data_IF_918336291035
#
_entry.id   IF_918336291035
#
_cell.length_a   1.000
_cell.length_b   1.000
_cell.length_c   1.000
_cell.angle_alpha   90.00
_cell.angle_beta   90.00
_cell.angle_gamma   90.00
#
_symmetry.space_group_name_H-M   'P 1'
#
loop_
_entity.id
_entity.type
_entity.pdbx_description
1 polymer ?
#
# COMPACT_ATOMS: atom_id res chain seq x y z
N UNK A 1 11.39 23.12 9.54
CA UNK A 1 10.04 21.94 9.79
C UNK A 1 9.01 22.29 8.91
N UNK A 2 8.87 21.71 7.65
CA UNK A 2 8.17 21.16 6.34
C UNK A 2 7.19 19.97 7.00
N UNK A 3 5.60 20.15 7.79
CA UNK A 3 4.96 18.54 7.82
C UNK A 3 4.27 18.52 7.20
N UNK A 4 4.58 17.75 5.98
CA UNK A 4 4.23 17.06 4.92
C UNK A 4 3.08 16.35 4.95
N UNK A 5 1.69 16.63 5.60
CA UNK A 5 0.75 15.71 5.77
C UNK A 5 0.19 15.96 4.55
N UNK A 6 0.26 15.04 3.53
CA UNK A 6 -0.34 14.56 1.98
C UNK A 6 -1.90 14.50 2.77
N UNK A 7 -2.74 15.40 2.13
CA UNK A 7 -4.01 15.36 2.24
C UNK A 7 -4.79 14.00 2.28
N UNK A 8 -5.49 13.69 3.19
CA UNK A 8 -6.42 12.59 3.62
C UNK A 8 -7.59 13.23 2.52
N UNK A 9 -7.87 12.74 1.64
CA UNK A 9 -9.03 13.33 0.67
C UNK A 9 -10.12 12.20 1.17
N UNK A 10 -11.01 12.37 2.53
CA UNK A 10 -12.45 11.64 2.70
C UNK A 10 -13.42 12.54 2.18
N UNK A 11 -13.34 11.95 0.82
CA UNK A 11 -14.79 12.24 0.19
C UNK A 11 -15.38 10.89 0.27
N UNK A 12 -16.55 10.55 1.64
CA UNK A 12 -16.99 9.95 1.91
C UNK A 12 -17.62 9.03 0.41
N UNK A 13 -17.35 7.68 0.73
CA UNK A 13 -17.85 6.52 -0.56
C UNK A 13 -16.44 6.13 -1.12
N UNK A 14 -15.19 6.79 -0.78
CA UNK A 14 -13.76 6.38 -2.41
C UNK A 14 -13.08 6.10 -1.74
N UNK A 15 -12.61 4.96 -2.65
CA UNK A 15 -11.43 4.60 -1.73
C UNK A 15 -10.11 5.35 -1.77
N UNK A 16 -8.72 5.10 -0.97
CA UNK A 16 -7.95 6.09 -0.85
C UNK A 16 -6.52 5.70 -0.36
N UNK A 17 -5.86 6.21 -0.01
CA UNK A 17 -4.32 6.30 -0.11
C UNK A 17 -4.05 7.02 0.92
N UNK A 18 -3.04 6.48 2.16
CA UNK A 18 -2.41 7.61 3.51
C UNK A 18 -1.01 7.46 2.67
N UNK A 19 -0.51 8.43 2.59
CA UNK A 19 0.60 9.11 2.36
C UNK A 19 1.52 9.98 3.02
N UNK A 20 2.56 9.38 3.70
CA UNK A 20 2.90 10.32 5.25
C UNK A 20 4.80 10.23 5.11
N UNK A 21 5.11 11.41 6.06
CA UNK A 21 7.01 11.37 5.98
C UNK A 21 7.16 11.30 7.29
N UNK A 22 8.05 11.34 7.67
CA UNK A 22 8.11 11.69 8.99
C UNK A 22 7.39 11.77 10.47
N UNK A 23 7.59 12.40 11.31
CA UNK A 23 6.51 12.88 12.13
C UNK A 23 4.59 13.37 11.48
N UNK A 24 4.58 13.03 10.02
CA UNK A 24 3.13 12.84 9.44
C UNK A 24 2.99 11.33 9.74
N UNK A 25 4.19 10.37 9.53
CA UNK A 25 3.83 8.99 9.93
C UNK A 25 3.57 8.44 11.39
N UNK A 26 4.07 9.21 12.02
CA UNK A 26 3.81 9.01 13.55
C UNK A 26 2.12 9.06 13.43
N UNK A 27 1.75 10.44 13.14
CA UNK A 27 0.16 10.47 12.97
C UNK A 27 -0.76 9.41 12.12
N UNK A 28 -0.01 9.24 11.12
CA UNK A 28 -0.63 8.70 10.26
C UNK A 28 -0.73 6.67 11.02
N UNK A 29 -0.12 6.35 11.55
CA UNK A 29 0.03 5.09 12.61
C UNK A 29 -0.99 4.77 13.54
N UNK A 30 -0.91 6.17 14.43
CA UNK A 30 -2.25 6.46 15.33
C UNK A 30 -3.59 6.52 14.45
N UNK A 31 -3.88 7.18 13.55
CA UNK A 31 -5.08 7.26 12.91
C UNK A 31 -4.96 5.99 11.67
N UNK A 32 -4.51 5.12 11.74
CA UNK A 32 -4.36 3.94 11.07
C UNK A 32 -5.31 3.43 12.15
N UNK A 33 -4.57 2.88 13.68
CA UNK A 33 -4.74 2.29 14.84
C UNK A 33 -5.94 2.28 15.05
N UNK A 34 -6.61 3.84 15.39
CA UNK A 34 -7.65 4.22 15.93
C UNK A 34 -8.65 4.37 14.69
N UNK A 35 -8.91 4.64 13.66
CA UNK A 35 -9.65 4.57 12.73
C UNK A 35 -10.02 3.38 11.34
N UNK A 36 -8.99 2.72 11.04
CA UNK A 36 -9.04 2.03 10.10
C UNK A 36 -8.94 0.50 10.54
N UNK A 37 -7.55 0.36 11.60
CA UNK A 37 -7.57 -1.50 11.75
C UNK A 37 -8.45 -1.77 11.90
N UNK A 38 -8.75 -3.15 11.41
CA UNK A 38 -10.09 -4.00 11.69
C UNK A 38 -11.44 -3.44 11.61
N UNK A 39 -11.59 -1.71 11.11
CA UNK A 39 -12.41 -1.40 10.61
C UNK A 39 -13.51 -1.61 9.78
N UNK A 40 -14.58 -1.19 9.04
CA UNK A 40 -15.16 -1.02 7.79
C UNK A 40 -14.48 -0.51 6.48
N UNK A 41 -13.85 0.89 6.98
CA UNK A 41 -12.63 1.10 6.31
C UNK A 41 -11.90 0.85 5.74
N UNK A 42 -11.29 -0.02 6.34
CA UNK A 42 -10.01 -0.64 6.12
C UNK A 42 -10.16 -1.19 4.39
N UNK A 43 -11.44 -1.33 4.17
CA UNK A 43 -11.69 -2.11 2.63
C UNK A 43 -11.90 -1.57 1.59
N UNK A 44 -11.75 0.31 1.98
CA UNK A 44 -11.46 1.10 1.12
C UNK A 44 -9.90 1.84 0.93
N UNK A 45 -8.77 1.35 1.91
CA UNK A 45 -7.91 1.66 1.71
C UNK A 45 -7.04 0.77 0.72
N UNK A 46 -6.16 1.29 -0.34
CA UNK A 46 -5.69 0.88 -1.38
C UNK A 46 -4.08 0.90 -0.57
N UNK A 47 -3.40 1.71 -0.17
CA UNK A 47 -2.18 1.32 0.51
C UNK A 47 -1.78 2.12 1.36
N UNK A 48 -0.93 2.12 2.46
CA UNK A 48 -0.26 3.15 3.04
C UNK A 48 1.39 2.81 3.04
N UNK A 49 1.66 4.32 2.59
CA UNK A 49 2.86 4.55 2.62
C UNK A 49 3.35 5.47 3.86
N UNK A 50 3.92 4.51 4.38
CA UNK A 50 4.21 5.08 5.44
C UNK A 50 6.00 5.29 5.85
N UNK A 51 6.32 6.72 5.01
CA UNK A 51 7.83 6.73 4.90
C UNK A 51 8.48 7.70 6.14
N UNK A 52 9.73 7.21 6.70
CA UNK A 52 10.26 8.40 7.25
C UNK A 52 10.32 8.46 9.14
N UNK A 53 9.66 7.06 9.52
CA UNK A 53 9.20 6.59 10.27
C UNK A 53 9.55 5.44 11.12
N UNK A 54 10.11 4.55 11.73
CA UNK A 54 10.03 3.25 11.78
C UNK A 54 8.25 2.68 12.41
N UNK A 55 8.18 1.38 11.78
CA UNK A 55 7.12 1.00 11.70
C UNK A 55 7.29 -0.55 11.80
N UNK A 56 7.16 -1.00 13.26
CA UNK A 56 7.41 -2.13 13.66
C UNK A 56 6.39 -3.46 12.88
N UNK A 57 6.94 -4.69 12.39
CA UNK A 57 5.77 -5.66 12.26
C UNK A 57 4.52 -6.15 12.65
N UNK A 58 4.23 -5.81 13.96
CA UNK A 58 3.56 -5.52 14.46
C UNK A 58 2.55 -4.70 15.15
N UNK A 59 2.66 -3.41 14.34
CA UNK A 59 2.18 -2.19 14.82
C UNK A 59 0.97 -2.45 14.64
N UNK A 60 0.21 -2.98 13.50
CA UNK A 60 -1.56 -3.01 13.53
C UNK A 60 -1.59 -4.61 13.46
N UNK A 61 -3.17 -4.79 14.29
CA UNK A 61 -3.51 -5.92 14.88
C UNK A 61 -3.92 -6.71 13.42
N UNK A 62 -4.59 -5.75 12.25
CA UNK A 62 -5.21 -6.60 10.96
C UNK A 62 -4.65 -6.26 9.43
N UNK A 63 -4.02 -4.66 9.81
CA UNK A 63 -2.92 -4.09 8.58
C UNK A 63 -1.27 -5.00 8.43
N UNK A 64 -1.16 -5.47 7.12
CA UNK A 64 -0.31 -6.42 7.31
C UNK A 64 1.05 -5.34 5.83
N UNK A 65 2.55 -5.33 5.99
CA UNK A 65 3.35 -5.10 5.33
C UNK A 65 2.84 -5.52 4.04
N UNK A 66 2.86 -5.05 2.57
CA UNK A 66 3.03 -5.60 1.58
C UNK A 66 4.24 -5.83 0.90
N UNK A 67 4.07 -6.75 0.18
CA UNK A 67 5.70 -7.45 -0.59
C UNK A 67 5.41 -7.81 -1.84
N UNK A 68 4.12 -7.12 -2.58
CA UNK A 68 4.48 -7.23 -3.97
C UNK A 68 4.30 -5.77 -4.64
N UNK A 69 4.47 -5.53 -6.01
CA UNK A 69 3.69 -4.76 -6.27
C UNK A 69 2.66 -4.24 -6.38
N UNK A 70 1.68 -4.82 -7.16
CA UNK A 70 0.13 -4.95 -6.96
C UNK A 70 -0.54 -5.38 -5.85
N UNK A 71 -0.39 -5.85 -4.54
CA UNK A 71 -0.43 -5.95 -3.32
C UNK A 71 -0.99 -4.66 -3.03
N UNK A 72 -2.20 -4.68 -2.29
CA UNK A 72 -3.19 -3.62 -1.79
C UNK A 72 -3.62 -3.48 -0.51
N UNK A 73 -4.02 -2.84 0.28
CA UNK A 73 -4.81 -3.12 1.23
C UNK A 73 -3.74 -3.26 2.84
N UNK A 74 -3.05 -2.87 2.36
CA UNK A 74 -1.66 -3.17 3.35
C UNK A 74 -0.90 -1.67 3.65
N UNK A 75 0.66 -1.48 3.89
CA UNK A 75 1.33 -1.03 3.78
C UNK A 75 2.42 -1.15 3.33
N UNK A 76 3.16 -0.52 3.06
CA UNK A 76 4.65 0.02 3.02
C UNK A 76 5.92 1.27 3.44
N UNK A 77 6.94 1.24 4.48
CA UNK A 77 7.51 1.65 4.92
C UNK A 77 9.22 1.54 4.74
N UNK A 78 9.62 2.72 4.74
CA UNK A 78 10.86 3.04 4.80
C UNK A 78 11.53 4.43 5.43
N UNK A 79 12.96 4.01 5.94
CA UNK A 79 14.04 5.76 5.91
C UNK A 79 15.01 5.01 5.33
N UNK A 80 15.63 6.37 4.72
CA UNK A 80 16.97 6.54 3.39
C UNK A 80 18.03 6.59 4.16
N UNK A 81 19.70 5.88 4.11
CA UNK A 81 20.86 6.42 4.52
C UNK A 81 21.80 6.13 3.18
N UNK A 82 22.79 6.94 3.50
CA UNK A 82 23.66 6.70 1.97
C UNK A 82 24.48 5.63 2.83
N UNK A 83 24.96 4.95 1.49
CA UNK A 83 25.51 2.64 1.89
C UNK A 83 26.64 3.27 3.08
N UNK A 84 26.63 1.91 3.60
CA UNK A 84 28.05 2.10 4.29
C UNK A 84 27.55 3.13 5.44
N UNK A 85 26.78 3.47 5.46
CA UNK A 85 26.58 4.81 7.17
C UNK A 85 25.18 4.34 8.32
N UNK A 86 25.41 3.92 9.23
CA UNK A 86 24.75 4.19 9.83
C UNK A 86 24.17 5.18 11.01
N UNK A 87 22.89 5.30 11.46
CA UNK A 87 22.77 6.48 12.57
C UNK A 87 23.65 6.11 13.48
N UNK A 88 23.96 7.41 14.84
CA UNK A 88 24.77 6.46 15.80
C UNK A 88 23.82 5.39 16.57
N UNK A 89 24.46 5.11 17.38
CA UNK A 89 24.15 3.76 17.82
C UNK A 89 22.73 3.53 18.22
N UNK A 90 22.61 4.17 19.41
CA UNK A 90 20.97 4.37 20.05
C UNK A 90 20.41 3.95 19.28
N UNK A 91 20.54 5.56 18.31
CA UNK A 91 19.41 6.03 17.18
C UNK A 91 19.01 5.19 16.37
N UNK A 92 19.79 4.16 15.65
CA UNK A 92 19.84 2.97 14.93
C UNK A 92 18.69 1.77 15.68
N UNK A 93 19.34 1.37 16.97
CA UNK A 93 18.37 0.08 18.10
C UNK A 93 17.34 0.88 18.34
N UNK A 94 17.18 2.14 18.63
CA UNK A 94 15.37 2.76 18.82
C UNK A 94 14.78 2.73 17.02
N UNK A 95 14.83 3.63 16.88
CA UNK A 95 14.18 4.07 15.69
C UNK A 95 14.61 3.83 14.07
N UNK A 96 14.96 2.07 14.29
CA UNK A 96 15.12 1.71 12.74
C UNK A 96 15.10 0.53 13.00
N UNK A 97 16.10 -0.47 14.05
CA UNK A 97 16.19 -1.73 14.27
C UNK A 97 14.98 -3.05 14.00
N UNK A 98 14.49 -3.66 13.47
CA UNK A 98 13.53 -4.25 13.70
C UNK A 98 12.13 -3.86 12.68
N UNK A 99 12.23 -2.11 12.35
CA UNK A 99 11.16 -1.82 11.68
C UNK A 99 10.97 -2.85 10.29
N UNK A 100 9.70 -2.55 9.57
CA UNK A 100 9.34 -3.07 8.46
C UNK A 100 10.15 -1.76 7.42
N UNK A 101 10.59 -2.91 6.31
CA UNK A 101 11.38 -1.90 5.55
C UNK A 101 11.01 -2.76 3.53
N UNK A 102 10.65 -1.64 3.29
CA UNK A 102 9.60 -2.21 1.42
C UNK A 102 11.20 -2.01 0.83
N UNK A 103 11.23 -2.56 0.14
CA UNK A 103 12.30 -1.88 -1.49
C UNK A 103 11.17 -0.71 -2.05
N UNK A 104 11.67 0.51 -1.63
CA UNK A 104 10.71 1.29 -2.91
C UNK A 104 11.22 1.57 -4.51
N UNK A 105 11.69 0.63 -4.96
CA UNK A 105 11.81 0.76 -6.15
C UNK A 105 11.00 -0.46 -7.11
N UNK A 106 10.89 -1.65 -6.36
CA UNK A 106 10.72 -3.02 -6.81
C UNK A 106 9.17 -3.32 -6.40
N UNK A 107 9.10 -2.60 -4.63
CA UNK A 107 7.88 -3.41 -3.99
C UNK A 107 7.76 -4.72 -3.76
N UNK A 108 8.70 -5.31 -4.06
CA UNK A 108 8.97 -6.96 -3.42
C UNK A 108 9.83 -7.04 -2.81
N UNK A 109 10.18 -8.14 -2.37
CA UNK A 109 11.16 -8.77 -1.36
C UNK A 109 13.05 -8.56 -1.98
N UNK A 110 12.63 -8.05 -2.45
CA UNK A 110 14.24 -7.84 -3.48
C UNK A 110 15.04 -7.09 -2.93
N UNK A 111 16.56 -7.72 -1.62
CA UNK A 111 17.21 -6.55 -1.16
C UNK A 111 18.22 -5.65 -1.16
N UNK A 112 18.42 -6.14 -2.88
CA UNK A 112 18.72 -5.30 -3.35
C UNK A 112 18.95 -5.03 -4.96
N UNK A 113 19.00 -3.60 -5.24
CA UNK A 113 17.97 -3.15 -6.79
C UNK A 113 19.20 -2.37 -7.65
N UNK A 114 19.64 -2.56 -8.52
CA UNK A 114 20.80 -1.93 -9.26
C UNK A 114 19.62 -0.80 -10.06
N UNK A 115 20.81 0.49 -10.10
CA UNK A 115 19.97 1.68 -10.75
C UNK A 115 19.23 1.34 -11.98
N UNK A 116 19.41 0.78 -12.91
CA UNK A 116 18.92 0.92 -14.09
C UNK A 116 17.31 0.38 -13.62
N UNK A 117 16.92 0.05 -12.77
CA UNK A 117 15.52 -0.31 -12.35
C UNK A 117 14.65 1.09 -11.49
N UNK A 118 16.01 1.79 -11.33
CA UNK A 118 15.17 3.17 -10.81
C UNK A 118 14.71 4.13 -11.31
N UNK A 119 13.29 4.20 -11.31
CA UNK A 119 12.57 4.85 -12.05
C UNK A 119 12.77 6.62 -12.21
N UNK A 120 13.12 7.22 -10.98
CA UNK A 120 13.76 8.61 -11.34
C UNK A 120 13.17 9.05 -9.49
N UNK A 121 14.17 10.24 -9.62
CA UNK A 121 14.56 10.95 -8.41
C UNK A 121 13.96 12.26 -9.02
N UNK A 122 13.30 12.98 -7.89
CA UNK A 122 12.96 14.13 -8.65
C UNK A 122 13.67 15.72 -7.51
N UNK A 123 14.39 15.94 -7.98
CA UNK A 123 15.38 17.08 -7.84
C UNK A 123 14.53 17.83 -7.41
N UNK A 124 15.11 19.41 -6.80
CA UNK A 124 14.86 20.67 -5.64
C UNK A 124 14.21 21.64 -7.34
N UNK A 125 14.59 21.66 -7.94
CA UNK A 125 14.52 22.14 -9.43
C UNK A 125 13.35 21.41 -10.45
N UNK A 126 12.88 20.65 -9.90
CA UNK A 126 11.01 19.64 -10.66
C UNK A 126 11.94 18.64 -11.34
N UNK A 127 13.07 18.57 -11.82
CA UNK A 127 13.56 17.61 -12.88
C UNK A 127 13.58 15.98 -12.41
N UNK A 128 13.24 15.58 -13.02
CA UNK A 128 13.41 13.88 -12.89
C UNK A 128 14.69 13.75 -13.00
N UNK A 129 15.24 12.20 -12.27
CA UNK A 129 16.28 11.91 -12.84
C UNK A 129 16.76 10.34 -12.75
N UNK A 130 15.90 9.67 -13.70
CA UNK A 130 16.19 7.90 -13.85
C UNK A 130 17.64 7.89 -14.02
N UNK A 131 17.77 6.54 -12.97
CA UNK A 131 18.95 5.67 -12.99
C UNK A 131 19.87 6.03 -11.87
N UNK A 132 19.53 7.05 -11.26
CA UNK A 132 20.41 8.01 -10.44
C UNK A 132 21.18 7.20 -9.05
N UNK A 133 19.94 6.24 -8.65
CA UNK A 133 21.15 5.48 -7.58
C UNK A 133 20.64 3.71 -7.34
N UNK A 134 21.44 2.73 -6.86
CA UNK A 134 21.46 1.85 -6.33
C UNK A 134 21.07 1.68 -4.97
N UNK A 135 20.24 0.55 -4.37
CA UNK A 135 19.59 0.45 -2.69
C UNK A 135 20.18 -1.03 -2.37
N UNK A 136 19.98 -1.02 -1.24
CA UNK A 136 20.36 -2.67 -0.31
C UNK A 136 18.96 -2.04 0.69
N UNK A 137 18.31 -2.86 1.22
CA UNK A 137 17.17 -3.21 2.28
C UNK A 137 17.77 -3.31 3.32
N UNK A 138 18.49 -3.11 4.29
CA UNK A 138 18.81 -3.42 5.16
C UNK A 138 17.69 -3.15 6.52
N UNK A 139 18.36 -4.16 8.00
CA UNK A 139 17.62 -3.76 9.11
C UNK A 139 16.73 -2.33 9.46
N UNK A 140 15.48 -2.25 8.76
CA UNK A 140 14.96 -0.95 9.57
C UNK A 140 14.79 0.01 8.64
N UNK A 141 16.33 0.01 7.55
CA UNK A 141 16.08 0.98 6.93
C UNK A 141 16.84 0.47 5.06
N UNK A 142 16.58 1.88 4.02
CA UNK A 142 17.63 1.41 2.87
C UNK A 142 18.79 2.04 3.48
N UNK A 143 19.40 1.56 2.40
CA UNK A 143 20.82 2.39 2.05
C UNK A 143 20.82 2.40 0.42
N UNK A 144 21.25 3.65 0.04
CA UNK A 144 21.47 4.05 -1.59
C UNK A 144 22.27 4.55 -1.62
N UNK A 145 22.96 4.19 -2.72
CA UNK A 145 24.48 5.22 -3.57
C UNK A 145 23.88 6.94 -3.26
N UNK A 146 25.35 7.21 -3.49
CA UNK A 146 24.82 8.63 -3.36
C UNK A 146 24.18 9.04 -4.99
N UNK A 147 23.12 9.78 -4.69
CA UNK A 147 22.64 9.78 -6.32
C UNK A 147 23.47 10.77 -7.46
N UNK A 148 23.20 10.28 -8.54
CA UNK A 148 24.13 10.64 -9.88
C UNK A 148 23.52 11.29 -10.18
N UNK A 149 23.33 12.86 -9.82
CA UNK A 149 22.98 14.40 -9.38
C UNK A 149 24.33 15.22 -10.19
N UNK A 150 23.67 16.72 -10.73
CA UNK A 150 24.34 17.94 -10.79
C UNK A 150 24.98 18.47 -9.35
N UNK A 151 26.17 18.48 -8.91
CA UNK A 151 26.64 18.40 -7.64
C UNK A 151 26.50 17.83 -6.66
N UNK A 152 26.99 16.33 -7.02
CA UNK A 152 26.95 15.02 -6.52
C UNK A 152 28.37 15.23 -5.25
N UNK A 153 29.07 15.76 -5.75
CA UNK A 153 30.08 16.32 -4.31
C UNK A 153 29.75 16.95 -3.30
N UNK A 154 28.60 17.46 -3.08
CA UNK A 154 27.40 18.07 -1.83
C UNK A 154 26.54 17.19 -1.48
N UNK A 155 26.33 16.41 -2.38
CA UNK A 155 25.71 14.96 -1.67
C UNK A 155 26.04 13.82 -1.17
N UNK A 156 27.60 13.79 -1.48
CA UNK A 156 28.55 13.04 -0.81
C UNK A 156 29.04 12.75 0.68
N UNK A 157 28.50 14.28 1.28
CA UNK A 157 28.85 14.79 2.46
C UNK A 157 27.78 14.18 3.44
N UNK A 158 26.65 14.29 2.42
CA UNK A 158 25.33 13.63 3.86
C UNK A 158 25.29 12.38 4.14
N UNK A 159 24.57 11.98 5.04
CA UNK A 159 24.68 10.50 5.67
C UNK A 159 23.35 10.06 5.32
N UNK A 160 22.50 11.03 5.87
CA UNK A 160 20.88 10.80 6.32
C UNK A 160 20.37 11.57 5.43
N UNK A 161 19.16 10.65 4.63
CA UNK A 161 18.91 10.88 3.64
C UNK A 161 16.96 10.97 4.04
N UNK A 162 17.07 10.95 4.94
CA UNK A 162 15.40 11.25 5.72
C UNK A 162 14.78 12.02 4.62
N UNK A 163 15.31 13.21 4.30
CA UNK A 163 14.82 14.71 3.90
C UNK A 163 14.26 14.43 2.69
N UNK A 164 15.07 13.44 1.68
CA UNK A 164 14.50 13.19 0.49
C UNK A 164 13.77 11.95 0.59
N UNK A 165 13.36 10.95 1.39
CA UNK A 165 13.04 9.57 1.22
C UNK A 165 12.14 9.78 0.30
N UNK A 166 10.75 10.40 -0.09
CA UNK A 166 10.00 10.26 -0.85
C UNK A 166 10.82 10.84 -2.62
N UNK A 167 11.70 11.96 -2.49
CA UNK A 167 12.23 12.26 -3.75
C UNK A 167 13.12 11.43 -3.93
N UNK A 168 13.85 10.55 -3.58
CA UNK A 168 14.94 9.50 -3.93
C UNK A 168 14.35 8.46 -4.70
N UNK A 169 12.77 8.32 -4.35
CA UNK A 169 11.96 7.00 -5.18
C UNK A 169 10.44 7.93 -6.11
N UNK A 170 10.61 9.25 -6.20
CA UNK A 170 8.96 10.02 -6.74
C UNK A 170 8.69 8.89 -8.14
N UNK A 171 9.14 8.78 -8.47
CA UNK A 171 8.54 7.83 -10.03
C UNK A 171 8.49 7.05 -9.99
N UNK A 172 9.16 6.30 -8.76
CA UNK A 172 8.48 4.49 -8.20
C UNK A 172 7.17 4.53 -7.75
N UNK A 173 7.07 5.59 -6.68
CA UNK A 173 6.02 5.73 -5.49
C UNK A 173 4.94 6.12 -6.67
N UNK A 174 4.79 7.18 -7.48
CA UNK A 174 4.02 7.24 -8.55
C UNK A 174 3.69 6.16 -9.13
N UNK A 175 4.30 5.53 -10.27
CA UNK A 175 3.82 4.46 -10.40
C UNK A 175 3.20 3.16 -9.85
N UNK A 176 3.73 3.06 -8.24
CA UNK A 176 3.51 2.15 -7.92
C UNK A 176 1.97 2.43 -7.12
N UNK A 177 1.42 3.85 -6.84
CA UNK A 177 0.65 4.13 -6.21
C UNK A 177 -0.36 4.02 -7.54
N UNK A 178 -0.37 4.24 -8.81
CA UNK A 178 -0.84 3.75 -10.00
C UNK A 178 -1.46 2.68 -10.51
N UNK A 179 -0.83 1.65 -10.30
CA UNK A 179 -0.90 0.22 -10.21
C UNK A 179 -1.61 -0.39 -9.01
N UNK A 180 -1.94 0.68 -7.99
CA UNK A 180 -2.18 -0.12 -6.99
C UNK A 180 -3.46 0.28 -6.76
N UNK A 181 -4.54 1.83 -7.13
CA UNK A 181 -5.22 2.14 -7.68
C UNK A 181 -5.80 1.21 -8.73
N UNK A 182 -5.02 1.00 -9.33
CA UNK A 182 -5.95 0.10 -10.69
C UNK A 182 -6.20 -0.92 -10.23
N UNK A 183 -5.20 -1.95 -9.50
CA UNK A 183 -5.55 -3.22 -8.97
C UNK A 183 -7.13 -3.26 -8.05
N UNK A 184 -6.63 -2.16 -7.07
CA UNK A 184 -7.86 -2.05 -6.30
C UNK A 184 -9.24 -1.89 -7.18
N UNK A 185 -9.31 -1.05 -8.31
CA UNK A 185 -10.50 -1.32 -9.16
C UNK A 185 -10.92 -2.50 -9.98
N UNK A 186 -10.07 -3.07 -10.44
CA UNK A 186 -9.91 -4.36 -11.09
C UNK A 186 -10.66 -5.69 -10.03
N UNK A 187 -9.98 -5.37 -8.17
CA UNK A 187 -10.84 -6.15 -7.49
C UNK A 187 -12.11 -6.03 -7.49
N UNK A 188 -12.75 -5.42 -7.69
CA UNK A 188 -14.11 -4.92 -6.67
C UNK A 188 -14.94 -4.85 -8.42
N UNK A 189 -14.61 -4.34 -9.42
CA UNK A 189 -15.01 -5.25 -11.36
C UNK A 189 -15.43 -6.93 -10.81
N UNK A 190 -14.28 -7.31 -10.57
CA UNK A 190 -14.10 -8.60 -10.79
C UNK A 190 -15.38 -9.50 -9.39
N UNK A 191 -15.20 -8.88 -8.31
CA UNK A 191 -16.34 -8.66 -7.30
C UNK A 191 -18.41 -8.45 -8.11
N UNK A 192 -18.38 -7.80 -8.40
CA UNK A 192 -19.04 -6.84 -9.08
C UNK A 192 -20.08 -7.97 -10.12
N UNK A 193 -18.98 -8.38 -11.25
CA UNK A 193 -18.97 -9.40 -12.05
C UNK A 193 -19.54 -10.94 -11.45
N UNK A 194 -18.92 -10.96 -10.50
CA UNK A 194 -19.45 -12.13 -9.39
C UNK A 194 -20.55 -12.58 -9.18
N UNK A 195 -20.88 -10.79 -8.52
CA UNK A 195 -22.64 -11.17 -7.38
C UNK A 195 -23.19 -10.84 -8.71
N UNK A 196 -22.84 -10.30 -9.91
CA UNK A 196 -24.16 -10.60 -11.34
C UNK A 196 -24.28 -11.85 -11.76
N UNK A 197 -23.25 -12.50 -11.88
CA UNK A 197 -23.49 -14.24 -12.10
C UNK A 197 -24.30 -14.95 -10.71
N UNK A 198 -24.07 -14.80 -10.22
CA UNK A 198 -24.79 -15.57 -8.80
C UNK A 198 -26.26 -15.29 -8.79
N UNK A 199 -26.74 -13.79 -9.48
CA UNK A 199 -27.67 -13.55 -9.53
C UNK A 199 -28.54 -14.00 -10.67
N UNK A 200 -27.99 -13.86 -11.56
CA UNK A 200 -28.60 -14.86 -12.56
C UNK A 200 -28.30 -16.16 -12.91
N UNK A 201 -27.70 -16.84 -11.99
CA UNK A 201 -27.72 -17.99 -11.59
C UNK A 201 -29.00 -18.38 -10.82
N UNK A 202 -29.41 -17.58 -9.66
CA UNK A 202 -29.96 -17.70 -8.75
C UNK A 202 -31.60 -17.36 -9.78
N UNK A 203 -31.96 -16.61 -10.84
CA UNK A 203 -32.99 -16.47 -11.63
C UNK A 203 -33.35 -17.45 -12.62
N UNK A 204 -32.03 -18.28 -13.16
CA UNK A 204 -32.33 -19.16 -13.99
C UNK A 204 -32.56 -20.23 -13.32
N UNK A 205 -32.35 -20.60 -11.61
CA UNK A 205 -32.70 -21.56 -11.13
C UNK A 205 -34.17 -21.62 -10.47
N UNK A 206 -34.36 -20.44 -10.46
CA UNK A 206 -36.15 -20.04 -10.14
C UNK A 206 -37.46 -20.46 -11.35
N UNK A 207 -36.85 -20.77 -12.82
CA UNK A 207 -37.59 -21.06 -13.66
C UNK A 207 -37.56 -22.23 -14.55
N UNK A 208 -36.95 -23.36 -13.96
CA UNK A 208 -36.94 -24.65 -14.42
C UNK A 208 -36.87 -26.02 -14.09
N UNK A 209 -37.67 -26.68 -14.09
CA UNK A 209 -37.83 -28.24 -13.64
C UNK A 209 -36.35 -29.38 -13.47
N UNK A 210 -35.09 -28.48 -14.82
CA UNK A 210 -34.20 -29.53 -14.31
C UNK A 210 -33.13 -29.00 -13.02
N UNK A 211 -33.63 -29.30 -12.12
CA UNK A 211 -33.12 -28.52 -10.61
C UNK A 211 -31.73 -29.54 -10.00
N UNK A 212 -31.78 -30.79 -10.26
CA UNK A 212 -30.55 -31.51 -9.89
C UNK A 212 -29.30 -32.01 -11.06
N UNK A 213 -29.48 -31.60 -12.00
CA UNK A 213 -28.71 -31.36 -13.04
C UNK A 213 -27.55 -30.35 -12.97
N UNK A 214 -27.71 -29.32 -13.18
CA UNK A 214 -27.74 -28.04 -12.80
C UNK A 214 -27.04 -27.79 -11.73
N UNK A 215 -27.54 -28.00 -10.64
CA UNK A 215 -27.19 -28.10 -9.39
C UNK A 215 -25.26 -28.32 -9.04
N UNK A 216 -25.45 -29.86 -9.60
CA UNK A 216 -23.72 -30.49 -9.55
C UNK A 216 -22.79 -29.95 -10.49
N UNK A 217 -23.29 -29.22 -11.59
CA UNK A 217 -22.43 -28.63 -12.38
C UNK A 217 -21.69 -27.46 -12.46
N UNK A 218 -23.05 -26.71 -11.56
CA UNK A 218 -22.67 -25.07 -10.71
C UNK A 218 -21.90 -25.45 -9.32
N UNK A 219 -21.78 -26.27 -8.42
CA UNK A 219 -21.07 -26.50 -7.15
C UNK A 219 -19.42 -26.76 -7.56
N UNK A 220 -19.80 -27.44 -8.67
CA UNK A 220 -18.04 -27.98 -9.33
C UNK A 220 -17.63 -26.19 -10.05
N UNK A 221 -18.32 -25.52 -10.48
CA UNK A 221 -17.84 -24.15 -11.09
C UNK A 221 -17.47 -23.54 -9.95
N UNK A 222 -18.24 -23.17 -8.49
CA UNK A 222 -18.07 -22.57 -7.34
C UNK A 222 -17.25 -23.05 -6.64
N UNK A 223 -16.65 -24.39 -6.74
CA UNK A 223 -15.12 -24.85 -5.81
C UNK A 223 -14.40 -24.41 -6.44
N UNK A 224 -13.99 -23.79 -7.88
CA UNK A 224 -12.98 -23.75 -8.43
C UNK A 224 -12.75 -21.81 -7.67
N UNK A 225 -13.91 -21.05 -7.46
CA UNK A 225 -13.83 -20.20 -6.98
C UNK A 225 -14.38 -19.76 -5.75
N UNK A 226 -13.26 -20.29 -4.53
CA UNK A 226 -13.79 -20.22 -3.48
C UNK A 226 -13.65 -18.83 -2.55
N UNK A 227 -14.68 -17.65 -2.94
CA UNK A 227 -14.20 -16.32 -1.64
C UNK A 227 -14.66 -16.65 -0.55
N UNK A 228 -14.17 -16.78 0.50
CA UNK A 228 -14.84 -16.48 1.81
C UNK A 228 -16.27 -15.78 2.23
N UNK A 229 -16.79 -16.68 3.11
CA UNK A 229 -18.20 -16.58 3.15
C UNK A 229 -18.77 -15.16 4.19
N UNK A 230 -17.60 -14.82 4.71
CA UNK A 230 -17.55 -13.16 5.35
C UNK A 230 -17.59 -11.69 3.98
N UNK A 231 -17.10 -12.18 2.74
CA UNK A 231 -17.52 -11.09 1.96
C UNK A 231 -18.92 -11.04 1.52
N UNK A 232 -19.47 -11.63 1.75
CA UNK A 232 -20.83 -11.96 0.94
C UNK A 232 -22.13 -11.38 2.09
N UNK A 233 -21.79 -11.07 3.69
CA UNK A 233 -22.74 -10.94 4.70
C UNK A 233 -22.96 -9.31 4.97
N UNK A 234 -22.13 -8.15 3.73
CA UNK A 234 -21.64 -6.96 4.13
C UNK A 234 -22.69 -6.07 3.75
N UNK A 235 -24.06 -6.58 2.58
CA UNK A 235 -25.56 -5.79 2.36
C UNK A 235 -26.68 -6.27 2.38
N UNK A 236 -26.83 -6.07 3.76
CA UNK A 236 -28.10 -5.99 4.37
C UNK A 236 -28.49 -4.07 4.66
N UNK A 237 -28.96 -3.59 3.61
CA UNK A 237 -29.43 -2.21 4.07
C UNK A 237 -31.15 -2.35 4.11
N UNK A 238 -31.56 -1.90 5.99
CA UNK A 238 -32.30 -2.07 6.31
C UNK A 238 -33.24 -1.15 5.75
N UNK A 239 -34.59 -1.80 5.13
CA UNK A 239 -35.71 -0.66 4.30
C UNK A 239 -36.55 0.22 5.76
N UNK A 240 -36.19 1.55 5.23
CA UNK A 240 -37.15 2.41 6.18
C UNK A 240 -38.39 1.84 6.00
N UNK A 241 -38.77 2.24 7.49
CA UNK A 241 -39.92 2.35 7.92
C UNK A 241 -40.82 3.85 7.92
N UNK A 242 -41.57 3.79 7.13
CA UNK A 242 -42.50 5.37 7.20
C UNK A 242 -43.81 4.46 7.14
N UNK A 243 -44.09 5.19 8.70
CA UNK A 243 -45.76 4.96 8.83
C UNK A 243 -46.02 5.92 10.13
N UNK A 244 -47.31 6.62 10.32
CA UNK A 244 -48.09 7.02 10.95
C UNK A 244 -48.45 6.53 12.66
N UNK A 245 -47.98 7.14 13.58
CA UNK A 245 -49.63 8.41 14.31
C UNK A 245 -48.26 9.21 14.72
#
# INVERSE_FOLDING_TARGET
MHSFILLIITIIGRPFIIASHSQGTLHAKRLISEFIDGKKIQKKLIAAYLVGWKVDPDEFDNLKPMSSPNEIGGFVAWNTYKINKYPRKNTYEEYFRGGVTSNPITWDKSTETDKSLHKGLLYSNLKIFPRSLSIKVIDGMIWSTVPNLPGKLFFSTIKDYHFADINLFWVDIQKNAKLRVKEWFKKIDNILIFIKFIFKLNTMASSNKSRRKFIKNSALASSLFIVPRHVLVAQAIPRQVIGLI
#
